data_IF_225706328356
#
_entry.id   IF_225706328356
#
_cell.length_a   1.000
_cell.length_b   1.000
_cell.length_c   1.000
_cell.angle_alpha   90.00
_cell.angle_beta   90.00
_cell.angle_gamma   90.00
#
_symmetry.space_group_name_H-M   'P 1'
#
loop_
_entity.id
_entity.type
_entity.pdbx_description
1 polymer ?
#
# COMPACT_ATOMS: atom_id res chain seq x y z
N UNK A 1 17.11 -68.17 41.14
CA UNK A 1 16.56 -66.82 41.95
C UNK A 1 17.18 -65.79 41.84
N UNK A 2 18.41 -65.29 41.91
CA UNK A 2 19.21 -64.27 41.61
C UNK A 2 19.08 -64.04 40.65
N UNK A 3 19.24 -64.83 39.22
CA UNK A 3 19.25 -64.11 37.88
C UNK A 3 17.68 -64.05 37.62
N UNK A 4 16.69 -64.75 37.56
CA UNK A 4 15.30 -64.33 37.85
C UNK A 4 15.39 -62.90 38.16
N UNK A 5 15.19 -62.90 39.72
CA UNK A 5 15.64 -61.14 40.41
C UNK A 5 15.85 -60.06 39.42
N UNK A 6 17.02 -60.56 38.40
CA UNK A 6 17.51 -59.29 37.34
C UNK A 6 17.41 -59.24 36.23
N UNK A 7 16.87 -60.33 36.09
CA UNK A 7 15.80 -60.40 34.70
C UNK A 7 14.00 -59.56 35.09
N UNK A 8 13.83 -60.05 36.00
CA UNK A 8 12.79 -58.74 36.54
C UNK A 8 13.03 -57.90 36.65
N UNK A 9 13.97 -56.86 37.52
CA UNK A 9 14.61 -55.63 37.51
C UNK A 9 15.10 -55.04 36.06
N UNK A 10 15.54 -55.46 35.14
CA UNK A 10 15.93 -55.42 33.79
C UNK A 10 14.32 -55.19 33.00
N UNK A 11 13.47 -55.75 33.49
CA UNK A 11 11.90 -55.99 32.60
C UNK A 11 11.11 -53.94 33.05
N UNK A 12 11.19 -54.04 34.24
CA UNK A 12 11.18 -53.16 35.12
C UNK A 12 11.79 -51.78 34.82
N UNK A 13 12.62 -52.22 34.42
CA UNK A 13 13.12 -51.07 34.12
C UNK A 13 12.92 -50.65 32.41
N UNK A 14 13.14 -51.43 31.63
CA UNK A 14 12.51 -51.05 30.18
C UNK A 14 10.92 -50.47 30.24
N UNK A 15 9.90 -50.93 31.09
CA UNK A 15 8.52 -51.02 31.67
C UNK A 15 8.63 -49.54 31.90
N UNK A 16 9.57 -48.91 32.56
CA UNK A 16 9.32 -47.38 33.23
C UNK A 16 10.06 -46.57 32.15
N UNK A 17 10.91 -46.60 30.96
CA UNK A 17 11.51 -46.37 30.06
C UNK A 17 10.16 -46.02 28.88
N UNK A 18 9.78 -47.14 28.83
CA UNK A 18 8.61 -47.10 27.79
C UNK A 18 7.13 -46.16 28.46
N UNK A 19 7.03 -46.36 29.40
CA UNK A 19 5.80 -45.05 30.21
C UNK A 19 6.39 -44.12 30.36
N UNK A 20 7.69 -43.59 30.41
CA UNK A 20 7.99 -42.30 30.17
C UNK A 20 8.05 -41.74 29.11
N UNK A 21 8.14 -42.62 27.60
CA UNK A 21 8.43 -42.54 26.37
C UNK A 21 6.82 -41.98 25.51
N UNK A 22 6.11 -43.09 26.67
CA UNK A 22 4.41 -42.51 26.39
C UNK A 22 3.96 -40.65 26.57
N UNK A 23 4.27 -41.34 27.82
CA UNK A 23 3.98 -39.65 28.58
C UNK A 23 4.88 -38.36 27.63
N UNK A 24 5.80 -38.34 27.03
CA UNK A 24 6.20 -37.64 26.29
C UNK A 24 5.44 -37.34 25.08
N UNK A 25 4.68 -38.50 24.45
CA UNK A 25 4.27 -38.55 23.31
C UNK A 25 2.76 -38.16 23.64
N UNK A 26 2.45 -38.35 24.72
CA UNK A 26 1.23 -37.13 25.18
C UNK A 26 0.86 -36.20 25.29
N UNK A 27 2.42 -35.54 25.89
CA UNK A 27 2.21 -33.91 26.16
C UNK A 27 2.58 -33.28 24.76
N UNK A 28 3.01 -33.85 23.51
CA UNK A 28 3.08 -33.90 22.70
C UNK A 28 1.94 -34.05 21.40
N UNK A 29 1.35 -35.29 21.35
CA UNK A 29 -0.03 -34.65 21.39
C UNK A 29 -0.77 -33.68 21.77
N UNK A 30 -1.17 -33.73 22.73
CA UNK A 30 -1.68 -32.66 23.76
C UNK A 30 -1.14 -30.85 23.17
N UNK A 31 -0.10 -31.00 23.03
CA UNK A 31 0.74 -29.76 22.32
C UNK A 31 0.12 -29.06 21.20
N UNK A 32 -0.25 -30.37 20.34
CA UNK A 32 -0.57 -30.08 19.12
C UNK A 32 -2.00 -30.35 18.55
N UNK A 33 -2.31 -30.55 19.77
CA UNK A 33 -4.38 -30.82 19.58
C UNK A 33 -4.68 -28.93 19.90
N UNK A 34 -4.02 -28.36 20.74
CA UNK A 34 -3.79 -27.42 21.00
C UNK A 34 -3.80 -26.09 20.13
N UNK A 35 -2.26 -26.12 19.95
CA UNK A 35 -2.16 -25.47 18.48
C UNK A 35 -3.14 -25.40 17.08
N UNK A 36 -2.96 -26.84 17.08
CA UNK A 36 -4.80 -27.09 15.84
C UNK A 36 -6.10 -26.73 16.18
N UNK A 37 -6.03 -26.55 17.65
CA UNK A 37 -7.39 -25.81 18.27
C UNK A 37 -7.60 -24.08 18.10
N UNK A 38 -6.27 -23.76 18.37
CA UNK A 38 -5.75 -21.87 18.24
C UNK A 38 -5.37 -21.71 17.01
N UNK A 39 -5.13 -22.32 15.77
CA UNK A 39 -5.31 -21.99 14.86
C UNK A 39 -6.66 -22.41 13.90
N UNK A 40 -7.40 -23.27 14.33
CA UNK A 40 -8.71 -23.39 13.84
C UNK A 40 -9.72 -22.07 14.21
N UNK A 41 -9.69 -21.50 15.75
CA UNK A 41 -9.99 -20.50 15.91
C UNK A 41 -9.61 -19.12 15.63
N UNK A 42 -8.20 -19.20 15.41
CA UNK A 42 -7.58 -17.96 14.29
C UNK A 42 -8.42 -17.77 13.07
N UNK A 43 -8.66 -19.08 12.34
CA UNK A 43 -9.30 -18.93 10.95
C UNK A 43 -10.72 -18.97 10.87
N UNK A 44 -11.40 -19.17 12.20
CA UNK A 44 -12.79 -18.57 12.41
C UNK A 44 -12.73 -17.44 13.15
N UNK A 45 -11.99 -16.59 13.40
CA UNK A 45 -11.69 -15.15 13.62
C UNK A 45 -11.39 -14.58 12.83
N UNK A 46 -10.72 -14.75 11.91
CA UNK A 46 -10.46 -14.17 10.56
C UNK A 46 -11.37 -14.10 9.43
N UNK A 47 -12.31 -15.58 9.77
CA UNK A 47 -13.50 -15.81 8.76
C UNK A 47 -15.07 -14.56 9.27
N UNK A 48 -15.26 -14.46 10.24
CA UNK A 48 -15.78 -13.58 10.97
C UNK A 48 -15.50 -12.14 10.70
N UNK A 49 -13.84 -11.47 11.19
CA UNK A 49 -14.07 -10.39 10.50
C UNK A 49 -14.52 -9.86 8.84
N UNK A 50 -14.09 -11.00 8.17
CA UNK A 50 -14.21 -10.90 6.60
C UNK A 50 -15.70 -11.02 6.53
N UNK A 51 -16.43 -11.72 7.36
CA UNK A 51 -18.09 -11.58 7.06
C UNK A 51 -18.66 -10.18 8.06
N UNK A 52 -18.29 -9.90 8.82
CA UNK A 52 -18.47 -8.15 9.25
C UNK A 52 -17.97 -7.37 8.39
N UNK A 53 -16.64 -7.20 7.82
CA UNK A 53 -16.47 -6.11 6.74
C UNK A 53 -17.53 -5.99 5.57
N UNK A 54 -17.79 -7.29 5.07
CA UNK A 54 -18.85 -7.45 3.95
C UNK A 54 -20.10 -6.85 4.17
N UNK A 55 -20.61 -7.76 5.76
CA UNK A 55 -22.05 -7.05 6.24
C UNK A 55 -21.46 -5.20 6.38
N UNK A 56 -20.97 -4.91 6.71
CA UNK A 56 -20.96 -3.11 6.61
C UNK A 56 -20.74 -2.72 5.41
N UNK A 57 -19.88 -3.74 4.45
CA UNK A 57 -20.20 -2.64 3.06
C UNK A 57 -21.55 -2.80 2.49
N UNK A 58 -22.40 -4.16 3.16
CA UNK A 58 -23.68 -4.04 2.28
C UNK A 58 -24.65 -3.27 3.12
N UNK A 59 -24.58 -2.98 4.29
CA UNK A 59 -25.52 -2.06 5.46
C UNK A 59 -25.19 -0.30 4.48
N UNK A 60 -23.83 -0.24 4.52
CA UNK A 60 -23.93 1.43 3.67
C UNK A 60 -24.34 1.51 2.17
N UNK A 61 -24.92 0.49 1.89
CA UNK A 61 -25.89 0.82 -0.06
C UNK A 61 -26.93 0.80 0.22
N UNK A 62 -27.36 0.42 1.31
CA UNK A 62 -29.34 0.40 1.37
C UNK A 62 -29.92 1.63 2.41
N UNK A 63 -28.82 2.21 3.20
CA UNK A 63 -29.88 3.20 4.31
C UNK A 63 -29.28 4.57 4.26
N UNK A 64 -28.44 4.65 3.18
CA UNK A 64 -27.90 6.41 2.83
C UNK A 64 -28.51 7.60 1.87
N UNK A 65 -29.92 7.03 1.59
CA UNK A 65 -30.50 7.73 0.64
C UNK A 65 -31.43 8.93 1.41
N UNK A 66 -31.35 9.45 2.67
CA UNK A 66 -31.65 10.42 3.11
C UNK A 66 -30.85 11.31 4.15
N UNK A 67 -29.82 12.12 4.21
CA UNK A 67 -29.75 13.06 4.63
C UNK A 67 -28.57 14.21 4.09
N UNK A 68 -28.93 15.34 4.17
CA UNK A 68 -28.35 16.59 3.50
C UNK A 68 -26.92 16.94 4.29
N UNK A 69 -26.17 16.33 4.89
CA UNK A 69 -24.96 17.13 5.71
C UNK A 69 -23.59 16.70 4.94
N UNK A 70 -23.07 16.08 3.75
CA UNK A 70 -21.99 16.50 3.89
C UNK A 70 -21.30 16.73 1.99
N UNK A 71 -21.87 18.23 1.53
CA UNK A 71 -21.45 18.88 0.79
C UNK A 71 -19.70 19.13 1.28
N UNK A 72 -18.79 18.67 0.99
CA UNK A 72 -17.44 19.50 0.36
C UNK A 72 -16.50 18.53 0.11
N UNK A 73 -16.85 17.74 -1.23
CA UNK A 73 -15.01 17.72 -1.77
C UNK A 73 -15.72 16.54 -3.25
N UNK A 74 -16.51 17.70 -3.52
CA UNK A 74 -16.75 16.68 -5.47
C UNK A 74 -17.27 17.16 -5.95
N UNK A 75 -16.45 18.78 -6.39
CA UNK A 75 -16.49 19.98 -7.44
C UNK A 75 -15.28 19.52 -8.50
N UNK A 76 -15.99 19.27 -9.62
CA UNK A 76 -15.09 18.52 -10.70
C UNK A 76 -14.95 17.32 -11.40
N UNK A 77 -15.75 16.45 -11.14
CA UNK A 77 -15.30 15.09 -11.77
C UNK A 77 -16.52 15.10 -12.83
N UNK A 78 -16.70 15.30 -14.31
CA UNK A 78 -17.44 15.55 -14.89
C UNK A 78 -18.81 13.59 -15.01
N UNK A 79 -19.55 13.89 -15.26
CA UNK A 79 -20.17 12.74 -15.69
C UNK A 79 -19.99 11.27 -15.30
N UNK A 80 -19.54 10.90 -14.65
CA UNK A 80 -18.85 9.37 -14.74
C UNK A 80 -19.51 8.56 -14.31
N UNK A 81 -20.31 7.69 -15.30
CA UNK A 81 -21.11 6.68 -15.57
C UNK A 81 -21.25 5.97 -13.97
N UNK A 82 -22.27 5.20 -13.17
CA UNK A 82 -21.97 4.47 -12.05
C UNK A 82 -20.97 3.01 -12.54
N UNK A 83 -21.10 2.36 -13.26
CA UNK A 83 -20.50 1.83 -14.07
C UNK A 83 -18.71 1.68 -14.67
N UNK A 84 -18.58 2.97 -14.70
CA UNK A 84 -17.07 3.55 -15.11
C UNK A 84 -16.55 3.70 -13.07
N UNK A 85 -17.22 4.17 -12.83
CA UNK A 85 -16.61 4.12 -11.13
C UNK A 85 -16.59 2.64 -10.67
N UNK A 86 -17.47 1.61 -10.81
CA UNK A 86 -17.51 0.15 -10.71
C UNK A 86 -16.04 -0.66 -11.43
N UNK A 87 -15.86 -0.01 -12.60
CA UNK A 87 -14.39 -0.59 -13.72
C UNK A 87 -13.47 -0.50 -12.23
N UNK A 88 -13.03 1.02 -12.40
CA UNK A 88 -11.94 1.43 -11.63
C UNK A 88 -11.86 0.82 -9.94
N UNK A 89 -12.94 0.66 -9.69
CA UNK A 89 -12.97 -0.15 -8.43
C UNK A 89 -12.37 -1.70 -8.60
N UNK A 90 -12.78 -2.39 -9.79
CA UNK A 90 -12.15 -3.50 -9.54
C UNK A 90 -11.13 -3.30 -10.50
N UNK A 91 -10.62 -2.41 -11.01
CA UNK A 91 -9.23 -2.69 -11.65
C UNK A 91 -8.19 -2.44 -10.37
N UNK A 92 -8.60 -1.70 -9.72
CA UNK A 92 -7.73 -1.25 -7.95
C UNK A 92 -7.78 -2.48 -7.42
N UNK A 93 -8.68 -3.33 -7.09
CA UNK A 93 -8.95 -4.84 -6.42
C UNK A 93 -7.90 -5.43 -7.32
N UNK A 94 -7.91 -5.63 -8.74
CA UNK A 94 -6.75 -6.58 -9.63
C UNK A 94 -5.67 -6.11 -9.30
N UNK A 95 -5.30 -4.77 -9.50
CA UNK A 95 -3.78 -4.47 -9.07
C UNK A 95 -3.18 -5.08 -7.58
N UNK A 96 -4.28 -4.61 -6.34
CA UNK A 96 -4.17 -4.89 -5.70
C UNK A 96 -3.69 -6.41 -5.05
N UNK A 97 -4.59 -7.29 -5.94
CA UNK A 97 -4.35 -8.79 -5.49
C UNK A 97 -2.93 -8.91 -6.49
N UNK A 98 -2.96 -8.49 -7.41
CA UNK A 98 -1.34 -9.01 -8.38
C UNK A 98 0.03 -8.58 -7.46
N UNK A 99 -0.39 -7.43 -6.66
CA UNK A 99 0.93 -7.15 -5.89
C UNK A 99 1.12 -7.86 -4.62
N UNK A 100 -0.29 -8.61 -4.08
CA UNK A 100 -0.39 -9.55 -2.91
C UNK A 100 0.62 -10.45 -3.63
N UNK A 101 0.30 -11.08 -4.80
CA UNK A 101 0.90 -12.36 -5.37
C UNK A 101 2.05 -12.36 -5.40
N UNK A 102 2.82 -11.13 -6.27
CA UNK A 102 4.27 -10.86 -6.22
C UNK A 102 5.09 -10.99 -5.38
N UNK A 103 4.50 -10.15 -3.99
CA UNK A 103 5.29 -10.31 -2.39
C UNK A 103 5.50 -11.29 -1.94
N UNK A 104 4.34 -12.63 -2.09
CA UNK A 104 4.40 -13.76 -1.82
C UNK A 104 5.14 -14.29 -2.35
N UNK A 105 5.37 -14.33 -3.94
CA UNK A 105 6.55 -15.01 -4.87
C UNK A 105 7.74 -14.73 -4.18
N UNK A 106 8.16 -13.79 -4.07
CA UNK A 106 9.56 -12.73 -3.45
C UNK A 106 9.63 -13.73 -2.05
N UNK A 107 8.63 -14.32 -0.93
CA UNK A 107 8.93 -14.73 0.33
C UNK A 107 9.21 -16.13 -0.23
N UNK A 108 8.16 -16.78 -1.11
CA UNK A 108 8.86 -18.58 -1.66
C UNK A 108 10.13 -18.39 -1.94
N UNK A 109 10.51 -17.51 -2.62
CA UNK A 109 11.57 -17.71 -3.66
C UNK A 109 12.72 -17.24 -2.56
N UNK A 110 13.04 -16.40 -1.22
CA UNK A 110 13.83 -15.85 -0.31
C UNK A 110 13.97 -16.97 0.37
N UNK A 111 13.47 -18.69 -0.01
CA UNK A 111 13.31 -19.95 1.26
C UNK A 111 14.27 -20.36 0.52
N UNK A 112 15.13 -20.25 -0.62
CA UNK A 112 15.82 -20.90 -1.27
C UNK A 112 17.20 -20.13 -0.99
N UNK A 113 17.38 -19.17 -0.85
CA UNK A 113 18.29 -18.19 -0.37
C UNK A 113 19.25 -18.74 0.66
N UNK A 114 20.48 -18.66 1.03
CA UNK A 114 21.37 -18.95 2.33
C UNK A 114 20.95 -17.89 3.17
N UNK A 115 21.37 -18.43 4.36
CA UNK A 115 20.79 -17.32 5.61
C UNK A 115 21.50 -16.14 5.35
N UNK A 116 23.18 -16.42 4.73
CA UNK A 116 23.97 -15.05 4.89
C UNK A 116 23.59 -14.07 3.85
N UNK A 117 22.23 -13.92 2.85
CA UNK A 117 21.66 -13.09 2.18
C UNK A 117 20.71 -12.31 3.22
N UNK A 118 20.13 -13.40 3.99
CA UNK A 118 19.38 -12.65 4.75
C UNK A 118 19.79 -11.80 6.23
N UNK A 119 20.93 -12.02 6.42
CA UNK A 119 21.57 -11.60 7.37
C UNK A 119 21.87 -10.08 7.15
N UNK A 120 21.50 -9.76 8.60
CA UNK A 120 21.82 -7.60 8.74
C UNK A 120 23.20 -7.77 7.98
N UNK A 121 22.61 -6.47 7.07
CA UNK A 121 24.25 -5.95 5.94
C UNK A 121 24.22 -7.43 5.02
N UNK A 122 23.68 -8.07 5.09
CA UNK A 122 23.51 -9.18 3.86
C UNK A 122 23.35 -8.14 2.49
N UNK A 123 23.33 -8.65 1.62
CA UNK A 123 23.11 -8.41 -0.11
C UNK A 123 21.34 -8.68 -0.24
N UNK A 124 20.46 -8.68 1.22
CA UNK A 124 19.25 -8.45 0.94
C UNK A 124 19.05 -6.91 1.28
N UNK A 125 19.65 -6.24 2.19
CA UNK A 125 19.48 -4.79 2.72
C UNK A 125 20.07 -4.03 1.16
N UNK A 126 21.20 -4.70 0.69
CA UNK A 126 22.04 -3.89 -1.25
C UNK A 126 20.49 -3.58 -2.09
N UNK A 127 19.96 -5.04 -1.82
CA UNK A 127 18.85 -5.22 -2.85
C UNK A 127 18.04 -4.34 -2.54
N UNK A 128 17.83 -3.91 -1.19
CA UNK A 128 16.16 -2.92 -0.65
C UNK A 128 16.87 -1.56 -0.55
N UNK A 129 18.17 -1.24 -0.55
CA UNK A 129 18.54 -0.34 -1.18
C UNK A 129 17.99 0.65 -2.80
N UNK A 130 18.72 -0.53 -3.12
CA UNK A 130 18.49 -0.02 -4.87
C UNK A 130 17.16 -0.47 -5.52
N UNK A 131 16.26 -0.94 -4.60
CA UNK A 131 14.95 -0.59 -5.15
C UNK A 131 14.00 0.24 -4.54
N UNK A 132 14.80 0.82 -3.83
CA UNK A 132 14.46 2.13 -2.47
C UNK A 132 14.58 3.50 -4.02
N UNK A 133 15.82 2.90 -4.82
CA UNK A 133 16.18 4.58 -5.24
C UNK A 133 15.15 4.10 -6.48
N UNK A 134 14.82 3.28 -6.95
CA UNK A 134 13.55 2.95 -7.96
C UNK A 134 12.17 3.45 -7.31
N UNK A 135 11.86 3.58 -6.65
CA UNK A 135 10.90 3.68 -5.75
C UNK A 135 10.82 5.21 -5.75
N UNK A 136 11.88 5.70 -5.34
CA UNK A 136 12.03 7.37 -5.04
C UNK A 136 11.73 7.65 -6.26
N UNK A 137 12.69 7.47 -7.38
CA UNK A 137 11.99 7.94 -8.46
C UNK A 137 10.95 7.86 -8.75
N UNK A 138 9.82 6.69 -8.82
CA UNK A 138 8.65 7.04 -9.10
C UNK A 138 8.17 7.72 -8.32
N UNK A 139 8.03 7.44 -7.15
CA UNK A 139 7.47 8.69 -6.79
C UNK A 139 7.07 10.47 -6.35
N UNK A 140 8.81 10.80 -7.19
CA UNK A 140 9.11 12.48 -7.26
C UNK A 140 8.23 12.39 -8.88
N UNK A 141 8.31 11.07 -9.94
CA UNK A 141 7.54 11.49 -10.99
C UNK A 141 5.89 11.46 -10.90
N UNK A 142 5.14 10.81 -9.85
CA UNK A 142 4.20 10.80 -9.38
C UNK A 142 3.89 12.02 -8.87
N UNK A 143 4.59 12.54 -8.28
CA UNK A 143 4.56 14.21 -7.09
C UNK A 143 4.41 14.84 -8.37
N UNK A 144 5.16 15.34 -9.55
CA UNK A 144 5.19 15.95 -10.48
C UNK A 144 4.63 16.09 -11.00
N UNK A 145 3.49 15.03 -11.33
CA UNK A 145 2.59 14.82 -12.72
C UNK A 145 0.91 15.55 -11.78
N UNK A 146 1.36 15.36 -10.59
CA UNK A 146 0.21 15.08 -9.43
C UNK A 146 0.35 17.39 -9.55
N UNK A 147 0.93 17.57 -9.16
CA UNK A 147 1.38 19.03 -9.22
C UNK A 147 1.31 19.79 -10.62
N UNK A 148 1.83 19.34 -11.62
CA UNK A 148 1.37 20.23 -13.27
C UNK A 148 -0.31 19.73 -13.12
N UNK A 149 -0.76 18.94 -13.08
CA UNK A 149 -2.54 18.68 -13.04
C UNK A 149 -3.11 19.15 -12.06
N UNK A 150 -2.60 19.65 -10.78
CA UNK A 150 -3.71 20.60 -9.79
C UNK A 150 -3.35 22.00 -9.94
N UNK A 151 -1.91 22.44 -10.57
CA UNK A 151 -1.43 23.49 -11.03
C UNK A 151 -1.29 23.95 -12.24
N UNK A 152 -1.46 24.37 -13.24
CA UNK A 152 -1.69 24.50 -14.76
C UNK A 152 -0.60 25.31 -14.59
N UNK A 153 0.17 25.53 -14.82
CA UNK A 153 1.48 26.38 -14.79
C UNK A 153 1.40 26.90 -16.58
N UNK A 154 1.07 28.68 -16.08
CA UNK A 154 1.31 29.72 -17.67
C UNK A 154 2.61 29.08 -18.82
N UNK A 155 2.05 28.95 -20.08
CA UNK A 155 2.78 28.83 -20.75
C UNK A 155 4.33 29.35 -21.15
N UNK A 156 4.47 30.62 -20.15
CA UNK A 156 6.23 31.22 -19.88
C UNK A 156 7.18 30.84 -19.15
N UNK A 157 6.44 29.49 -18.94
CA UNK A 157 7.69 28.52 -18.26
C UNK A 157 8.66 27.90 -19.45
N UNK A 158 9.66 27.85 -18.99
CA UNK A 158 10.95 27.07 -20.16
C UNK A 158 11.26 25.85 -19.61
N UNK A 159 10.91 24.57 -20.50
CA UNK A 159 11.12 23.00 -20.42
C UNK A 159 9.71 22.34 -20.32
N UNK A 160 9.02 22.70 -21.31
CA UNK A 160 7.75 21.54 -21.17
C UNK A 160 7.49 20.96 -22.92
N UNK A 161 7.77 19.86 -22.70
CA UNK A 161 8.04 18.94 -24.40
C UNK A 161 6.52 18.60 -23.93
N UNK A 162 5.31 19.51 -24.55
CA UNK A 162 4.07 19.21 -24.44
C UNK A 162 3.92 17.92 -25.27
N UNK A 163 3.79 16.65 -24.95
CA UNK A 163 3.62 15.09 -25.56
C UNK A 163 2.24 15.39 -25.87
N UNK A 164 1.83 15.97 -27.43
CA UNK A 164 0.62 16.15 -27.54
C UNK A 164 0.45 14.96 -28.49
N UNK A 165 -0.80 14.89 -27.89
CA UNK A 165 -1.55 13.73 -28.59
C UNK A 165 -2.69 14.70 -29.75
N UNK A 166 -2.49 13.63 -31.25
CA UNK A 166 -2.86 14.23 -32.92
C UNK A 166 -4.52 15.31 -32.21
N UNK A 167 -4.50 16.49 -32.50
CA UNK A 167 -6.19 17.19 -32.56
C UNK A 167 -6.18 17.42 -33.97
N UNK A 168 -7.11 16.51 -34.29
CA UNK A 168 -7.82 17.20 -35.85
C UNK A 168 -8.78 18.76 -35.42
N UNK A 169 -8.45 19.89 -36.43
CA UNK A 169 -8.69 20.85 -36.49
C UNK A 169 -10.38 21.72 -36.16
N UNK A 170 -10.91 22.11 -35.43
CA UNK A 170 -11.62 23.11 -35.96
C UNK A 170 -11.56 24.59 -35.18
N UNK A 171 -11.56 25.48 -35.51
CA UNK A 171 -10.78 27.03 -35.29
C UNK A 171 -13.09 27.46 -34.08
N UNK A 172 -12.19 28.32 -32.92
CA UNK A 172 -13.06 29.32 -33.01
C UNK A 172 -12.30 30.35 -31.98
N UNK A 173 -12.29 31.59 -32.15
CA UNK A 173 -11.86 32.39 -31.07
C UNK A 173 -13.64 32.65 -30.43
N UNK A 174 -12.67 32.76 -29.03
CA UNK A 174 -13.52 33.44 -27.62
C UNK A 174 -12.60 33.78 -26.23
N UNK A 175 -12.84 34.97 -25.97
CA UNK A 175 -12.83 35.49 -25.05
C UNK A 175 -12.88 35.11 -24.03
N UNK A 176 -12.38 34.80 -22.90
CA UNK A 176 -12.70 34.33 -21.44
C UNK A 176 -11.64 35.72 -20.23
N UNK A 177 -12.39 36.23 -19.83
CA UNK A 177 -12.17 36.77 -18.43
C UNK A 177 -10.98 36.29 -17.50
N UNK A 178 -10.78 37.42 -16.89
CA UNK A 178 -9.60 37.15 -15.71
C UNK A 178 -10.91 36.61 -14.64
N UNK A 179 -10.84 35.00 -13.92
CA UNK A 179 -11.29 34.36 -12.92
C UNK A 179 -10.58 34.47 -11.96
N UNK A 180 -10.44 35.51 -11.10
CA UNK A 180 -9.34 35.04 -9.56
C UNK A 180 -10.36 34.02 -8.98
N UNK A 181 -9.54 32.70 -8.95
CA UNK A 181 -10.29 31.92 -7.84
C UNK A 181 -9.01 31.81 -7.02
N UNK A 182 -9.66 32.39 -6.04
CA UNK A 182 -9.40 32.12 -4.52
C UNK A 182 -8.82 30.76 -4.57
N UNK A 183 -7.12 30.19 -4.15
CA UNK A 183 -6.79 29.06 -2.92
C UNK A 183 -7.57 29.25 -2.17
N UNK A 184 -8.11 28.08 -1.65
CA UNK A 184 -8.93 27.60 -0.65
C UNK A 184 -7.49 26.60 0.15
N UNK A 185 -7.35 27.03 1.23
CA UNK A 185 -5.71 26.57 1.79
C UNK A 185 -5.62 25.59 2.36
N UNK A 186 -4.60 24.64 1.73
CA UNK A 186 -3.90 23.27 2.66
C UNK A 186 -4.02 23.25 4.43
N UNK A 187 -4.57 23.02 4.83
CA UNK A 187 -5.27 22.44 6.34
C UNK A 187 -3.98 21.92 6.93
N UNK A 188 -3.74 21.64 8.18
CA UNK A 188 -3.05 20.87 9.20
C UNK A 188 -3.67 19.99 9.42
N UNK A 189 -3.41 18.46 9.48
CA UNK A 189 -4.20 17.46 9.36
C UNK A 189 -4.41 17.89 10.90
N UNK A 190 -5.38 17.41 11.34
CA UNK A 190 -6.19 17.58 12.64
C UNK A 190 -6.70 18.94 13.40
N UNK A 191 -6.66 19.74 13.02
CA UNK A 191 -7.30 21.52 13.28
C UNK A 191 -7.41 22.10 11.45
N UNK A 192 -8.36 22.72 12.02
CA UNK A 192 -9.10 23.81 11.15
C UNK A 192 -8.70 25.17 10.63
N UNK A 193 -7.55 25.35 11.31
CA UNK A 193 -6.42 26.12 10.73
C UNK A 193 -5.91 26.56 9.70
N UNK A 194 -5.87 27.16 8.52
CA UNK A 194 -5.46 27.44 7.29
C UNK A 194 -3.94 27.24 7.71
N UNK A 195 -3.14 27.09 6.95
CA UNK A 195 -1.61 27.07 7.02
C UNK A 195 -1.15 28.30 6.52
N UNK A 196 -0.44 28.92 7.55
CA UNK A 196 -0.06 30.58 6.42
C UNK A 196 0.01 30.40 5.36
N UNK A 197 -0.24 31.78 4.78
CA UNK A 197 0.33 31.93 3.65
C UNK A 197 1.56 31.36 2.86
N UNK A 198 1.82 30.39 2.40
CA UNK A 198 3.06 29.89 2.01
C UNK A 198 3.97 30.89 0.96
N UNK A 199 3.33 31.94 0.33
CA UNK A 199 3.83 33.02 -0.55
C UNK A 199 2.98 34.01 -0.15
N UNK A 200 3.63 35.22 -0.64
CA UNK A 200 2.98 36.29 -0.05
C UNK A 200 2.12 37.17 -1.89
N UNK A 201 2.18 36.38 -2.87
CA UNK A 201 1.34 36.63 -4.07
C UNK A 201 1.55 35.47 -4.92
N UNK A 202 0.30 35.70 -5.54
CA UNK A 202 0.01 34.12 -6.84
C UNK A 202 1.21 33.93 -7.90
N UNK A 203 1.72 35.23 -7.93
CA UNK A 203 3.56 34.58 -9.08
C UNK A 203 4.15 34.08 -8.34
N UNK A 204 4.58 34.07 -6.97
CA UNK A 204 5.67 33.56 -6.51
C UNK A 204 5.06 32.36 -6.10
N UNK A 205 4.18 31.90 -5.53
CA UNK A 205 3.41 30.31 -5.66
C UNK A 205 3.66 29.85 -7.04
N UNK A 206 3.63 30.44 -8.00
CA UNK A 206 3.57 29.70 -9.62
C UNK A 206 5.16 29.46 -9.77
N UNK A 207 6.00 30.64 -8.86
CA UNK A 207 7.29 30.66 -9.28
C UNK A 207 7.59 29.08 -8.52
N UNK A 208 7.32 29.28 -7.80
CA UNK A 208 7.29 27.89 -6.31
C UNK A 208 6.84 26.56 -6.66
N UNK A 209 6.22 26.57 -7.69
CA UNK A 209 5.68 24.92 -7.80
C UNK A 209 6.69 24.65 -9.12
N UNK A 210 6.45 25.67 -9.97
CA UNK A 210 7.73 25.36 -11.32
C UNK A 210 8.79 24.82 -10.53
N UNK A 211 9.51 25.34 -10.17
CA UNK A 211 11.10 25.29 -9.21
C UNK A 211 10.84 23.86 -8.50
N UNK A 212 9.67 23.38 -8.24
CA UNK A 212 9.18 22.28 -7.24
C UNK A 212 9.57 21.00 -8.14
N UNK A 213 8.13 21.33 -9.38
CA UNK A 213 8.42 20.54 -10.47
C UNK A 213 9.65 19.98 -11.28
N UNK A 214 10.65 21.00 -11.59
CA UNK A 214 11.99 21.01 -12.39
C UNK A 214 12.82 20.21 -11.40
N UNK A 215 12.63 20.46 -9.64
CA UNK A 215 13.28 19.91 -9.00
C UNK A 215 13.29 18.19 -8.66
N UNK A 216 11.42 18.01 -8.89
CA UNK A 216 11.47 16.89 -8.24
C UNK A 216 11.36 16.02 -10.17
N UNK A 217 11.53 16.13 -11.14
CA UNK A 217 11.94 15.74 -12.62
C UNK A 217 13.22 15.77 -12.89
N UNK A 218 14.22 16.78 -12.20
CA UNK A 218 15.56 16.49 -12.34
C UNK A 218 16.23 15.48 -10.61
N UNK A 219 15.34 15.57 -9.75
CA UNK A 219 15.80 14.42 -9.19
C UNK A 219 15.66 12.75 -9.57
N UNK A 220 14.20 12.85 -10.74
CA UNK A 220 14.01 11.67 -11.06
C UNK A 220 15.37 11.44 -11.67
N UNK A 221 15.60 12.03 -13.29
CA UNK A 221 16.77 12.15 -13.63
C UNK A 221 18.05 11.05 -13.36
N UNK A 222 18.55 12.18 -11.82
CA UNK A 222 19.69 11.53 -11.32
C UNK A 222 19.27 10.33 -10.73
N UNK A 223 18.68 9.81 -9.98
CA UNK A 223 18.55 8.73 -9.27
C UNK A 223 18.07 7.45 -10.50
N UNK A 224 17.60 8.20 -11.60
CA UNK A 224 17.66 7.07 -12.69
C UNK A 224 18.95 6.65 -13.37
N UNK A 225 20.05 7.73 -13.13
CA UNK A 225 21.35 7.52 -13.68
C UNK A 225 22.44 6.42 -13.27
N UNK A 226 21.61 6.65 -11.71
CA UNK A 226 22.81 5.77 -10.16
C UNK A 226 21.74 3.83 -10.38
N UNK A 227 21.02 3.65 -11.10
CA UNK A 227 20.17 2.83 -11.66
C UNK A 227 21.57 2.10 -12.34
#
# INVERSE_FOLDING_TARGET
INELVRHLDATRETITDYEQTLSKFRDLVSDLQTQNSDLQRSLADGKRLQEQQQQQLYTTTSTDFTSPTASFMSSKFGSTSQAQTLAKVIEAELRRLEAEQSANHVVRLSAFLPDSFLRRGGDNEALLALLLIDRLAGKCDLLANHLVERYPLPPCVPGQTLMQLPQTADGNVVDTQTTTTTVTGICIPGTDNPLPPLTKCKAEFYSFITRLIHLLRSMTTLLTQYK
#
